data_IF_381113302413
#
_entry.id   IF_381113302413
#
_cell.length_a   1.000
_cell.length_b   1.000
_cell.length_c   1.000
_cell.angle_alpha   90.00
_cell.angle_beta   90.00
_cell.angle_gamma   90.00
#
_symmetry.space_group_name_H-M   'P 1'
#
loop_
_entity.id
_entity.type
_entity.pdbx_description
1 polymer ?
#
# COMPACT_ATOMS: atom_id res chain seq x y z
N UNK A 1 5.33 1.55 24.26
CA UNK A 1 4.25 0.54 23.71
C UNK A 1 5.45 0.22 21.87
N UNK A 2 5.20 -1.61 21.97
CA UNK A 2 6.08 -2.21 21.46
C UNK A 2 5.04 -2.27 20.23
N UNK A 3 5.41 -2.05 19.14
CA UNK A 3 4.55 -2.42 17.96
C UNK A 3 5.83 -3.30 16.92
N UNK A 4 4.44 -4.42 16.67
CA UNK A 4 4.97 -5.74 16.35
C UNK A 4 4.42 -5.86 14.50
N UNK A 5 4.87 -6.19 14.28
CA UNK A 5 4.23 -7.01 12.58
C UNK A 5 4.52 -8.29 12.55
N UNK A 6 3.41 -9.43 12.28
CA UNK A 6 4.00 -10.73 11.91
C UNK A 6 3.58 -11.02 10.58
N UNK A 7 4.31 -11.22 9.66
CA UNK A 7 4.40 -11.44 8.25
C UNK A 7 5.38 -12.61 7.77
N UNK A 8 5.36 -13.09 6.73
CA UNK A 8 6.01 -13.44 5.56
C UNK A 8 7.68 -12.98 4.80
N UNK A 9 8.47 -13.97 4.65
CA UNK A 9 9.78 -12.70 4.27
C UNK A 9 9.73 -12.28 2.54
N UNK A 10 8.44 -11.50 2.51
CA UNK A 10 8.43 -11.13 0.96
C UNK A 10 8.04 -9.75 1.43
N UNK A 11 7.80 -8.68 0.65
CA UNK A 11 7.43 -7.54 0.60
C UNK A 11 5.51 -7.67 0.86
N UNK A 12 5.08 -8.21 -0.37
CA UNK A 12 3.44 -8.36 -0.27
C UNK A 12 2.71 -7.04 0.69
N UNK A 13 1.36 -7.97 0.93
CA UNK A 13 0.57 -6.85 1.63
C UNK A 13 1.01 -6.10 3.11
N UNK A 14 2.44 -6.74 3.00
CA UNK A 14 2.68 -6.06 4.51
C UNK A 14 3.59 -4.50 4.06
N UNK A 15 3.91 -4.50 3.07
CA UNK A 15 5.02 -3.72 2.44
C UNK A 15 4.76 -2.32 3.07
N UNK A 16 3.44 -1.86 2.40
CA UNK A 16 2.94 -0.44 3.45
C UNK A 16 3.07 -0.12 4.44
N UNK A 17 2.91 -1.24 5.72
CA UNK A 17 2.82 -0.90 6.79
C UNK A 17 4.66 -0.81 7.06
N UNK A 18 5.18 -1.72 6.46
CA UNK A 18 6.93 -1.19 6.88
C UNK A 18 6.71 -0.03 6.85
N UNK A 19 6.81 0.58 5.36
CA UNK A 19 6.99 1.86 4.68
C UNK A 19 7.24 3.25 5.69
N UNK A 20 5.60 2.52 6.10
CA UNK A 20 4.65 3.68 6.73
C UNK A 20 5.55 4.02 8.31
N UNK A 21 5.66 2.61 8.64
CA UNK A 21 6.30 2.60 10.04
C UNK A 21 7.77 3.21 10.04
N UNK A 22 8.82 2.98 9.03
CA UNK A 22 9.80 3.40 8.46
C UNK A 22 10.07 4.85 8.21
N UNK A 23 9.12 5.37 7.21
CA UNK A 23 9.24 6.75 7.43
C UNK A 23 8.81 7.74 8.41
N UNK A 24 8.40 7.14 8.95
CA UNK A 24 7.78 7.90 10.48
C UNK A 24 8.01 7.97 11.68
N UNK A 25 9.80 7.40 11.36
CA UNK A 25 11.03 6.50 12.31
C UNK A 25 10.54 6.16 13.58
N UNK A 26 9.07 5.15 13.22
CA UNK A 26 8.69 4.71 14.21
C UNK A 26 8.93 3.37 14.41
N UNK A 27 9.81 2.95 15.48
CA UNK A 27 9.79 1.50 16.10
C UNK A 27 9.68 0.38 16.21
N UNK A 28 9.55 -1.20 15.86
CA UNK A 28 8.55 -1.91 15.67
C UNK A 28 9.89 -3.20 15.46
N UNK A 29 9.21 -3.86 15.97
CA UNK A 29 9.28 -5.87 15.73
C UNK A 29 9.28 -6.71 14.69
N UNK A 30 9.70 -7.28 13.72
CA UNK A 30 9.26 -7.76 12.72
C UNK A 30 9.47 -9.06 12.89
N UNK A 31 8.42 -10.26 13.31
CA UNK A 31 8.06 -11.77 13.95
C UNK A 31 8.18 -12.31 12.02
N UNK A 32 8.81 -12.72 11.86
CA UNK A 32 9.11 -13.44 10.30
C UNK A 32 8.27 -14.56 10.61
N UNK A 33 7.87 -14.82 9.97
CA UNK A 33 7.46 -16.45 9.66
C UNK A 33 7.58 -17.09 8.03
N UNK A 34 8.13 -18.27 8.32
CA UNK A 34 8.64 -18.97 7.36
C UNK A 34 7.51 -19.70 6.44
N UNK A 35 7.61 -20.59 5.58
CA UNK A 35 6.47 -21.04 4.87
C UNK A 35 6.04 -22.58 6.13
N UNK A 36 7.31 -23.39 6.44
CA UNK A 36 7.40 -24.64 7.07
C UNK A 36 6.54 -23.96 8.40
N UNK A 37 6.78 -23.14 9.19
CA UNK A 37 6.27 -22.12 10.46
C UNK A 37 4.68 -22.46 9.55
N UNK A 38 4.15 -21.35 8.85
CA UNK A 38 3.08 -21.26 8.31
C UNK A 38 2.19 -22.66 8.19
N UNK A 39 2.88 -23.44 7.40
CA UNK A 39 2.04 -25.32 7.26
C UNK A 39 2.10 -25.60 8.41
N UNK A 40 2.59 -25.70 9.85
CA UNK A 40 2.52 -26.44 10.31
C UNK A 40 1.28 -26.19 11.55
N UNK A 41 0.28 -24.94 11.21
CA UNK A 41 -0.60 -24.69 11.22
C UNK A 41 -1.26 -24.06 12.83
N UNK A 42 -0.33 -24.04 13.68
CA UNK A 42 -0.93 -23.29 15.08
C UNK A 42 -0.84 -21.76 14.95
N UNK A 43 0.05 -21.36 14.17
CA UNK A 43 -0.43 -20.02 13.99
C UNK A 43 -1.35 -19.53 12.95
N UNK A 44 -1.28 -20.31 12.17
CA UNK A 44 -2.53 -20.43 11.33
C UNK A 44 -3.82 -20.00 12.03
N UNK A 45 -4.00 -21.42 12.42
CA UNK A 45 -5.18 -21.38 13.18
C UNK A 45 -5.70 -20.43 14.79
N UNK A 46 -4.44 -19.95 15.36
CA UNK A 46 -4.60 -18.46 16.13
C UNK A 46 -4.90 -17.73 15.38
N UNK A 47 -4.37 -16.81 14.24
CA UNK A 47 -5.22 -15.83 13.43
C UNK A 47 -6.85 -15.75 13.29
N UNK A 48 -7.62 -14.75 13.77
CA UNK A 48 -8.74 -14.30 13.46
C UNK A 48 -9.47 -14.86 12.46
N UNK A 49 -8.83 -14.24 11.42
CA UNK A 49 -9.23 -14.86 9.51
C UNK A 49 -8.37 -16.23 8.80
N UNK A 50 -7.36 -16.97 9.49
CA UNK A 50 -6.78 -18.16 9.47
C UNK A 50 -5.68 -17.06 8.32
N UNK A 51 -4.76 -16.09 8.44
CA UNK A 51 -4.56 -15.25 7.42
C UNK A 51 -3.30 -14.35 8.35
N UNK A 52 -2.16 -13.95 7.11
CA UNK A 52 -1.07 -12.95 7.73
C UNK A 52 -1.21 -11.41 7.16
N UNK A 53 -1.43 -9.70 6.92
CA UNK A 53 -0.56 -9.73 8.15
C UNK A 53 -1.57 -9.59 9.43
N UNK A 54 -0.65 -10.19 10.85
CA UNK A 54 -0.84 -9.93 11.88
C UNK A 54 -0.15 -8.66 12.52
N UNK A 55 -0.68 -8.01 13.17
CA UNK A 55 -0.62 -6.21 13.90
C UNK A 55 -0.69 -6.17 15.04
N UNK A 56 0.31 -6.03 16.04
CA UNK A 56 0.21 -5.71 17.74
C UNK A 56 0.60 -4.61 18.02
N UNK A 57 -0.20 -3.62 18.54
CA UNK A 57 0.23 -2.23 18.84
C UNK A 57 -0.23 -2.58 20.77
N UNK A 58 0.42 -2.83 21.31
CA UNK A 58 0.14 -3.07 22.43
C UNK A 58 -0.48 -4.12 23.15
N UNK A 59 -1.55 -3.99 24.25
CA UNK A 59 -3.13 -5.04 23.77
C UNK A 59 -4.06 -5.28 22.65
N UNK A 60 -3.83 -4.06 21.57
CA UNK A 60 -4.20 -4.49 20.12
C UNK A 60 -4.12 -5.27 19.47
N UNK A 61 -4.57 -6.34 18.91
CA UNK A 61 -4.54 -7.00 18.16
C UNK A 61 -5.49 -6.95 16.47
N UNK A 62 -4.65 -6.35 15.55
CA UNK A 62 -5.35 -6.14 14.29
C UNK A 62 -4.80 -7.16 13.06
N UNK A 63 -5.84 -7.92 12.41
CA UNK A 63 -5.73 -8.44 11.35
C UNK A 63 -6.20 -7.19 10.42
N UNK A 64 -5.87 -7.97 9.05
CA UNK A 64 -6.70 -6.99 7.59
C UNK A 64 -5.70 -5.83 7.51
N UNK A 65 -4.59 -6.05 6.68
CA UNK A 65 -3.62 -4.86 5.98
C UNK A 65 -4.52 -3.45 6.05
N UNK A 66 -5.47 -3.22 5.09
CA UNK A 66 -6.49 -2.02 5.62
C UNK A 66 -6.82 -1.74 6.45
N UNK A 67 -7.29 -2.69 7.47
CA UNK A 67 -7.58 -1.87 9.02
C UNK A 67 -6.40 -1.62 9.66
N UNK A 68 -4.90 -2.50 9.63
CA UNK A 68 -3.55 -2.11 10.23
C UNK A 68 -3.24 -0.72 9.80
N UNK A 69 -2.94 -0.18 8.79
CA UNK A 69 -2.61 0.84 8.09
C UNK A 69 -3.59 2.14 8.18
N UNK A 70 -4.59 1.75 8.31
CA UNK A 70 -5.64 2.88 8.64
C UNK A 70 -5.27 2.87 10.16
N UNK A 71 -5.23 2.05 11.03
CA UNK A 71 -4.88 2.37 12.40
C UNK A 71 -3.89 3.07 12.81
N UNK A 72 -2.97 2.82 11.96
CA UNK A 72 -1.07 3.17 11.88
C UNK A 72 -1.14 4.91 11.65
N UNK A 73 -2.37 4.93 10.45
CA UNK A 73 -2.53 6.58 9.90
C UNK A 73 -3.15 7.52 10.40
N UNK A 74 -3.99 7.11 10.86
CA UNK A 74 -4.40 7.68 12.51
C UNK A 74 -3.64 7.60 13.72
N UNK A 75 -3.02 7.17 14.11
CA UNK A 75 -2.21 7.13 15.01
C UNK A 75 -0.56 8.08 14.70
N UNK A 76 -0.33 8.05 13.84
CA UNK A 76 0.90 8.73 13.01
C UNK A 76 0.57 10.21 12.65
N UNK A 77 -0.46 10.49 12.27
CA UNK A 77 -1.36 11.75 11.84
C UNK A 77 -0.77 11.76 10.22
N UNK A 78 -1.13 10.36 9.74
CA UNK A 78 -1.17 10.44 8.43
C UNK A 78 -2.54 10.08 7.90
N UNK A 79 -3.61 10.60 8.31
CA UNK A 79 -5.30 10.50 7.88
C UNK A 79 -5.60 12.15 7.49
N UNK A 80 -4.97 12.66 6.73
CA UNK A 80 -5.70 14.14 7.03
C UNK A 80 -5.87 14.90 7.74
N UNK A 81 -6.06 16.36 7.74
CA UNK A 81 -6.36 17.08 9.00
C UNK A 81 -7.92 17.18 9.51
N UNK A 82 -8.83 16.60 8.57
CA UNK A 82 -10.30 16.37 9.22
C UNK A 82 -10.99 15.77 8.51
N UNK A 83 -12.28 15.52 9.16
CA UNK A 83 -13.16 14.54 8.35
C UNK A 83 -13.16 14.91 6.77
N UNK A 84 -12.95 15.78 6.03
CA UNK A 84 -13.17 15.81 4.99
C UNK A 84 -12.04 15.52 4.13
N UNK A 85 -10.67 15.54 4.51
CA UNK A 85 -9.68 15.04 4.04
C UNK A 85 -9.25 13.35 3.97
N UNK A 86 -10.18 12.81 4.98
CA UNK A 86 -9.90 11.77 5.51
C UNK A 86 -10.73 10.76 4.45
N UNK A 87 -12.24 11.53 4.19
CA UNK A 87 -13.08 10.66 3.61
C UNK A 87 -12.33 10.64 1.93
N UNK A 88 -11.49 11.87 1.61
CA UNK A 88 -10.79 11.87 0.25
C UNK A 88 -9.58 10.53 -0.09
N UNK A 89 -8.87 10.43 1.45
CA UNK A 89 -7.95 9.83 1.44
C UNK A 89 -8.30 8.20 0.91
N UNK A 90 -9.25 8.31 2.13
CA UNK A 90 -10.29 6.43 2.42
C UNK A 90 -10.72 6.51 0.58
N UNK A 91 -11.29 7.31 -0.11
CA UNK A 91 -11.97 7.23 -1.61
C UNK A 91 -10.22 6.97 -2.17
N UNK A 92 -9.54 7.14 -2.45
CA UNK A 92 -8.63 7.32 -3.26
C UNK A 92 -7.74 5.69 -2.85
N UNK A 93 -7.52 5.68 -1.52
CA UNK A 93 -6.92 4.73 -1.06
C UNK A 93 -7.87 3.26 -1.38
N UNK A 94 -8.90 3.22 -1.02
CA UNK A 94 -9.74 1.77 -2.19
C UNK A 94 -9.60 1.71 -4.03
N UNK A 95 -9.59 3.10 -3.98
CA UNK A 95 -9.23 2.48 -5.64
C UNK A 95 -8.01 2.42 -5.86
N UNK A 96 -7.25 2.43 -5.19
CA UNK A 96 -5.44 2.16 -5.19
C UNK A 96 -5.24 0.68 -5.08
N UNK A 97 -6.41 0.09 -3.59
CA UNK A 97 -6.52 -1.11 -3.00
C UNK A 97 -7.30 -1.91 -4.55
N UNK A 98 -8.23 -1.47 -5.13
CA UNK A 98 -9.32 -2.15 -6.24
C UNK A 98 -7.43 -2.89 -7.35
N UNK A 99 -6.65 -1.37 -7.83
CA UNK A 99 -5.96 -1.69 -8.76
C UNK A 99 -4.32 -3.09 -8.33
N UNK A 100 -4.69 -2.72 -7.03
CA UNK A 100 -3.28 -3.31 -6.52
C UNK A 100 -4.27 -5.03 -6.11
N UNK A 101 -5.30 -5.09 -6.10
CA UNK A 101 -5.63 -6.84 -6.00
C UNK A 101 -6.06 -7.01 -7.50
N UNK A 102 -6.35 -6.48 -8.82
CA UNK A 102 -6.12 -6.73 -10.15
C UNK A 102 -4.31 -6.88 -10.04
N UNK A 103 -3.85 -6.38 -9.83
CA UNK A 103 -2.48 -6.43 -10.20
C UNK A 103 -1.66 -7.66 -8.94
N UNK A 104 -2.29 -8.22 -7.99
CA UNK A 104 -2.08 -8.74 -7.19
C UNK A 104 -2.43 -10.49 -7.55
N UNK A 105 -3.85 -10.51 -8.14
CA UNK A 105 -4.42 -11.75 -8.88
C UNK A 105 -3.67 -12.10 -10.34
N UNK A 106 -3.22 -11.15 -10.68
CA UNK A 106 -2.59 -11.87 -12.17
C UNK A 106 -1.27 -12.01 -11.98
N UNK A 107 -0.06 -11.34 -10.96
CA UNK A 107 1.03 -12.18 -10.48
C UNK A 107 0.61 -13.37 -10.26
N UNK A 108 -0.76 -14.29 -9.67
CA UNK A 108 -0.63 -15.53 -8.73
C UNK A 108 -1.28 -16.58 -10.01
N UNK A 109 -1.78 -15.80 -11.69
CA UNK A 109 -2.19 -16.64 -12.54
C UNK A 109 -0.85 -17.56 -13.08
N UNK A 110 -1.38 -18.61 -13.52
CA UNK A 110 0.04 -19.67 -14.00
C UNK A 110 0.62 -19.43 -15.42
N UNK A 111 -0.05 -18.34 -16.31
CA UNK A 111 0.49 -17.99 -17.59
C UNK A 111 0.19 -16.55 -17.35
N UNK A 112 0.66 -15.51 -18.73
CA UNK A 112 0.57 -14.71 -18.69
C UNK A 112 -0.12 -14.09 -19.42
N UNK A 113 -1.13 -14.87 -19.52
CA UNK A 113 -2.87 -14.50 -20.91
C UNK A 113 -2.87 -12.76 -20.43
N UNK A 114 -3.24 -12.67 -19.15
CA UNK A 114 -4.02 -11.38 -18.42
C UNK A 114 -3.30 -9.80 -18.40
N UNK A 115 -1.59 -10.47 -18.93
CA UNK A 115 -0.72 -9.37 -18.91
C UNK A 115 -0.95 -7.95 -19.90
N UNK A 116 -1.03 -8.75 -21.11
CA UNK A 116 -1.21 -7.70 -22.00
C UNK A 116 -2.37 -6.55 -21.74
N UNK A 117 -3.43 -7.22 -21.46
CA UNK A 117 -5.01 -6.89 -21.59
C UNK A 117 -4.90 -5.61 -20.26
N UNK A 118 -3.98 -6.66 -19.30
CA UNK A 118 -3.53 -5.15 -18.23
C UNK A 118 -2.48 -4.06 -18.35
N UNK A 119 -1.80 -4.54 -18.63
CA UNK A 119 -1.10 -3.45 -19.26
C UNK A 119 -1.63 -2.27 -20.17
N UNK A 120 -2.78 -2.94 -20.81
CA UNK A 120 -3.37 -1.63 -22.09
C UNK A 120 -4.25 -0.82 -21.21
N UNK A 121 -4.53 -1.69 -19.77
CA UNK A 121 -5.93 -1.04 -19.07
C UNK A 121 -5.10 -0.07 -18.28
N UNK A 122 -3.68 -0.26 -18.26
CA UNK A 122 -3.12 0.61 -16.98
C UNK A 122 -3.30 2.03 -16.84
N UNK A 123 -2.72 2.44 -18.06
CA UNK A 123 -2.73 4.32 -18.19
C UNK A 123 -5.02 4.41 -17.87
N UNK A 124 -5.31 4.46 -17.97
CA UNK A 124 -6.97 4.51 -17.83
C UNK A 124 -7.31 4.32 -16.49
N UNK A 125 -6.55 2.93 -15.81
CA UNK A 125 -7.01 3.16 -14.23
C UNK A 125 -6.10 3.74 -13.26
N UNK A 126 -4.69 4.63 -13.88
CA UNK A 126 -3.70 5.39 -13.20
C UNK A 126 -4.01 6.53 -13.52
N UNK A 127 -4.96 7.31 -14.63
CA UNK A 127 -5.37 8.63 -14.99
C UNK A 127 -6.36 9.20 -13.36
N UNK A 128 -6.98 8.80 -13.14
CA UNK A 128 -7.73 9.44 -11.74
C UNK A 128 -6.87 9.72 -10.74
N UNK A 129 -5.56 8.69 -10.66
CA UNK A 129 -4.62 9.37 -9.30
C UNK A 129 -3.66 10.29 -10.03
N UNK A 130 -3.60 10.08 -11.22
CA UNK A 130 -3.10 11.59 -11.91
C UNK A 130 -3.37 12.89 -12.00
N UNK A 131 -5.26 12.98 -12.51
CA UNK A 131 -5.87 14.26 -12.19
C UNK A 131 -5.76 14.47 -11.10
N UNK A 132 -5.91 13.58 -9.60
CA UNK A 132 -6.35 13.86 -8.67
C UNK A 132 -5.04 14.77 -8.13
N UNK A 133 -3.74 14.57 -8.45
CA UNK A 133 -2.47 15.19 -8.05
C UNK A 133 -2.47 16.48 -9.04
N UNK A 134 -2.49 16.11 -10.32
CA UNK A 134 -2.86 17.82 -11.02
C UNK A 134 -3.63 18.69 -10.60
N UNK A 135 -4.77 18.63 -9.93
CA UNK A 135 -5.71 19.48 -9.77
C UNK A 135 -5.25 19.82 -8.23
N UNK A 136 -4.53 18.93 -7.09
CA UNK A 136 -4.05 19.31 -6.14
C UNK A 136 -2.73 20.32 -6.17
N UNK A 137 -2.82 21.14 -5.43
CA UNK A 137 -1.84 22.26 -5.45
C UNK A 137 -0.60 22.01 -4.94
N UNK A 138 -0.98 20.77 -4.16
CA UNK A 138 0.51 20.61 -3.34
C UNK A 138 1.13 19.35 -4.19
N UNK A 139 1.83 18.45 -2.89
CA UNK A 139 2.62 17.16 -4.04
C UNK A 139 2.39 15.46 -3.58
N UNK A 140 0.35 15.87 -2.80
CA UNK A 140 -0.17 14.74 -1.87
C UNK A 140 -1.52 14.40 -2.75
N UNK A 141 -1.72 13.45 -2.95
CA UNK A 141 -3.24 13.33 -3.32
C UNK A 141 -3.97 13.72 -2.84
N UNK A 142 -3.77 14.06 -1.26
CA UNK A 142 -5.10 14.80 -0.67
C UNK A 142 -4.25 15.87 0.08
N UNK A 143 -4.54 17.08 0.27
CA UNK A 143 -4.03 18.05 1.16
C UNK A 143 -2.55 18.67 1.15
N UNK A 144 -1.79 18.82 2.15
CA UNK A 144 -0.77 19.60 2.13
C UNK A 144 -0.17 18.70 2.53
N UNK A 145 0.03 17.04 3.16
CA UNK A 145 0.75 16.80 3.82
C UNK A 145 0.32 15.22 3.01
N UNK A 146 1.73 14.15 3.82
CA UNK A 146 1.59 12.47 2.97
C UNK A 146 0.70 12.14 3.82
N UNK A 147 -0.27 11.37 3.48
CA UNK A 147 -1.05 10.53 3.73
C UNK A 147 -0.87 8.74 3.32
N UNK A 148 -1.64 7.96 4.01
CA UNK A 148 -2.42 6.77 3.74
C UNK A 148 -2.15 6.47 2.18
N UNK A 149 -2.58 7.29 1.80
CA UNK A 149 -2.96 7.18 0.02
C UNK A 149 -1.60 7.33 -0.74
N UNK A 150 -0.76 8.08 -0.14
CA UNK A 150 0.22 8.36 -0.82
C UNK A 150 1.05 6.92 -0.90
N UNK A 151 1.31 6.72 0.28
CA UNK A 151 2.35 5.38 0.35
C UNK A 151 1.83 4.14 -0.45
N UNK A 152 0.57 3.90 0.02
CA UNK A 152 -0.32 2.82 -1.32
C UNK A 152 0.24 3.41 -2.68
N UNK A 153 -0.12 4.70 -3.27
CA UNK A 153 0.32 5.13 -4.62
C UNK A 153 1.67 4.74 -4.89
N UNK A 154 2.56 5.23 -4.04
CA UNK A 154 3.97 5.16 -4.15
C UNK A 154 4.34 3.37 -4.58
N UNK A 155 4.21 2.97 -3.66
CA UNK A 155 4.34 1.40 -3.53
C UNK A 155 3.77 0.71 -5.01
N UNK A 156 2.24 0.95 -5.45
CA UNK A 156 1.60 0.18 -6.21
C UNK A 156 2.19 0.79 -7.69
N UNK A 157 2.84 1.84 -7.14
CA UNK A 157 3.58 2.50 -8.96
C UNK A 157 4.89 1.90 -8.75
N UNK A 158 6.01 1.94 -7.59
CA UNK A 158 7.40 0.71 -7.63
C UNK A 158 6.85 -0.63 -8.46
N UNK A 159 5.56 -1.42 -7.98
CA UNK A 159 5.31 -2.68 -8.34
C UNK A 159 4.97 -2.52 -9.73
N UNK A 160 4.28 -1.83 -10.65
CA UNK A 160 4.15 -1.34 -11.50
C UNK A 160 5.41 -1.42 -12.41
N UNK A 161 6.03 -0.26 -11.89
CA UNK A 161 7.68 -0.37 -12.58
C UNK A 161 8.56 -1.70 -12.82
N UNK A 162 8.30 -2.13 -11.35
CA UNK A 162 9.17 -3.68 -11.74
C UNK A 162 8.20 -4.91 -12.55
N UNK A 163 7.37 -5.02 -12.39
CA UNK A 163 6.76 -5.62 -13.89
C UNK A 163 6.51 -5.56 -14.85
N UNK A 164 6.53 -4.11 -15.29
CA UNK A 164 7.04 -3.35 -16.78
C UNK A 164 8.07 -2.03 -16.87
N UNK A 165 9.24 -2.13 -16.75
CA UNK A 165 9.70 -0.68 -16.80
C UNK A 165 9.11 0.38 -17.11
N UNK A 166 8.76 0.01 -18.79
CA UNK A 166 7.92 1.62 -19.34
C UNK A 166 6.95 1.80 -19.16
N UNK A 167 6.23 1.44 -18.55
CA UNK A 167 4.66 1.39 -18.05
C UNK A 167 4.09 2.44 -17.33
N UNK A 168 4.79 3.32 -17.01
CA UNK A 168 5.05 4.83 -16.49
C UNK A 168 5.19 5.96 -17.30
N UNK A 169 6.21 5.63 -18.72
CA UNK A 169 6.54 6.47 -19.39
C UNK A 169 5.83 7.63 -19.66
N UNK A 170 4.13 7.17 -20.10
CA UNK A 170 3.40 7.80 -20.42
C UNK A 170 2.08 8.02 -19.85
N UNK A 171 2.57 8.10 -18.14
CA UNK A 171 1.76 8.61 -17.39
C UNK A 171 2.00 9.43 -16.83
N UNK A 172 3.02 9.81 -17.02
CA UNK A 172 3.61 11.53 -15.79
C UNK A 172 4.03 12.59 -17.11
N UNK A 173 3.29 13.96 -17.90
CA UNK A 173 4.18 15.12 -17.88
C UNK A 173 3.67 16.19 -16.76
N UNK A 174 3.38 15.70 -15.78
CA UNK A 174 3.95 16.90 -14.39
C UNK A 174 5.62 17.29 -14.52
N UNK A 175 5.84 18.48 -15.18
CA UNK A 175 6.76 18.87 -15.05
C UNK A 175 8.33 18.35 -14.85
N UNK A 176 9.45 19.01 -15.79
CA UNK A 176 10.73 18.51 -15.59
C UNK A 176 11.30 19.46 -14.18
N UNK A 177 10.58 20.30 -13.67
CA UNK A 177 11.00 21.01 -12.70
C UNK A 177 10.90 21.15 -11.20
N UNK A 178 10.91 19.78 -10.61
CA UNK A 178 10.94 19.56 -9.09
C UNK A 178 11.83 18.05 -8.33
N UNK A 179 13.08 18.15 -8.87
CA UNK A 179 14.23 17.34 -8.50
C UNK A 179 15.40 18.56 -8.37
N UNK A 180 15.45 18.30 -7.32
CA UNK A 180 16.80 18.91 -6.88
C UNK A 180 18.07 18.99 -7.11
N UNK A 181 18.64 19.46 -7.86
CA UNK A 181 20.38 19.15 -8.09
C UNK A 181 20.96 18.64 -6.83
#
# INVERSE_FOLDING_TARGET
>A
VSLTLTYFPVRGRAEVIRVMLKDQGAEFDEKVITMEMWTEGTLKASCLFGQLPKFEDGDLTLYQTNAIRRHLARKLGLYGKDQREAALIDMMDEAIQDLLNKYIKLMFEKDDSGKEGYLKALPTNLKPFEETLSSNKGSFLVGDKISLADYALVLLLIHHQVFSPPCLDGVCPTQPACLPS
#
